data_IF_982042218140
#
_entry.id   IF_982042218140
#
_cell.length_a   1.000
_cell.length_b   1.000
_cell.length_c   1.000
_cell.angle_alpha   90.00
_cell.angle_beta   90.00
_cell.angle_gamma   90.00
#
_symmetry.space_group_name_H-M   'P 1'
#
loop_
_entity.id
_entity.type
_entity.pdbx_description
1 polymer ?
#
# COMPACT_ATOMS: atom_id res chain seq x y z
N UNK A 1 -1.69 -1.18 33.25
CA UNK A 1 -0.94 -2.92 33.22
C UNK A 1 -0.88 -3.10 31.75
N UNK A 2 0.64 -3.09 31.75
CA UNK A 2 1.01 -3.62 30.46
C UNK A 2 1.09 -2.88 28.85
N UNK A 3 0.98 -1.32 29.20
CA UNK A 3 1.78 -0.44 27.59
C UNK A 3 2.75 -1.76 27.21
N UNK A 4 3.15 -1.68 25.99
CA UNK A 4 3.96 -2.07 25.23
C UNK A 4 5.11 -0.83 25.05
N UNK A 5 6.09 -0.91 25.94
CA UNK A 5 7.44 0.16 25.90
C UNK A 5 8.02 -0.60 24.60
N UNK A 6 8.57 0.55 23.94
CA UNK A 6 9.84 0.71 22.62
C UNK A 6 10.69 -0.34 22.97
N UNK A 7 11.17 -1.00 24.17
CA UNK A 7 11.72 -2.20 23.99
C UNK A 7 11.66 -3.91 23.52
N UNK A 8 10.19 -3.98 24.36
CA UNK A 8 9.45 -4.88 23.98
C UNK A 8 9.26 -5.08 22.92
N UNK A 9 8.71 -3.98 21.71
CA UNK A 9 8.41 -3.83 20.29
C UNK A 9 9.58 -4.30 19.66
N UNK A 10 10.89 -3.71 20.25
CA UNK A 10 12.23 -4.01 19.22
C UNK A 10 12.65 -5.89 19.37
N UNK A 11 12.44 -5.95 20.74
CA UNK A 11 12.73 -7.61 20.90
C UNK A 11 11.83 -8.56 20.01
N UNK A 12 10.65 -8.27 20.16
CA UNK A 12 9.64 -8.58 19.28
C UNK A 12 10.06 -9.09 17.36
N UNK A 13 10.66 -7.46 16.81
CA UNK A 13 11.45 -7.36 15.80
C UNK A 13 12.17 -7.95 15.56
N UNK A 14 13.21 -8.38 16.29
CA UNK A 14 14.40 -8.82 16.67
C UNK A 14 14.10 -10.22 16.15
N UNK A 15 13.42 -11.06 16.54
CA UNK A 15 12.97 -12.33 16.66
C UNK A 15 12.30 -12.31 15.32
N UNK A 16 10.97 -12.23 14.73
CA UNK A 16 10.83 -12.22 13.48
C UNK A 16 11.77 -12.26 12.97
N UNK A 17 13.04 -10.84 12.69
CA UNK A 17 13.57 -11.01 11.78
C UNK A 17 14.82 -12.06 11.96
N UNK A 18 14.85 -12.51 12.68
CA UNK A 18 15.81 -13.55 12.92
C UNK A 18 14.81 -15.34 12.39
N UNK A 19 13.86 -15.37 12.75
CA UNK A 19 12.98 -16.31 11.86
C UNK A 19 12.78 -16.12 10.30
N UNK A 20 12.58 -14.75 10.29
CA UNK A 20 11.84 -14.88 8.51
C UNK A 20 13.63 -14.50 7.65
N UNK A 21 14.44 -13.94 8.21
CA UNK A 21 15.46 -13.10 7.69
C UNK A 21 15.08 -11.68 7.27
N UNK A 22 16.49 -10.51 7.16
CA UNK A 22 15.81 -9.17 7.00
C UNK A 22 15.80 -9.02 5.82
N UNK A 23 16.04 -9.71 4.58
CA UNK A 23 15.75 -9.97 3.45
C UNK A 23 14.07 -9.85 2.83
N UNK A 24 13.34 -10.84 3.91
CA UNK A 24 12.02 -11.47 3.25
C UNK A 24 10.98 -10.08 3.70
N UNK A 25 11.13 -9.03 4.85
CA UNK A 25 10.43 -8.48 5.05
C UNK A 25 10.26 -7.22 3.78
N UNK A 26 11.53 -6.63 3.52
CA UNK A 26 11.89 -5.78 2.39
C UNK A 26 11.02 -6.26 1.03
N UNK A 27 11.67 -7.51 0.25
CA UNK A 27 10.88 -8.53 -0.45
C UNK A 27 9.46 -8.19 -0.86
N UNK A 28 9.17 -8.30 0.52
CA UNK A 28 6.64 -8.48 0.75
C UNK A 28 6.87 -7.20 0.60
N UNK A 29 7.34 -6.43 1.01
CA UNK A 29 6.70 -4.94 1.34
C UNK A 29 6.96 -4.28 0.05
N UNK A 30 8.40 -4.83 -1.15
CA UNK A 30 8.29 -4.40 -2.48
C UNK A 30 6.78 -5.14 -3.42
N UNK A 31 6.67 -6.26 -2.85
CA UNK A 31 5.35 -6.97 -4.01
C UNK A 31 4.50 -6.41 -3.68
N UNK A 32 4.08 -6.39 -1.99
CA UNK A 32 2.41 -5.16 -1.24
C UNK A 32 2.66 -3.81 -1.95
N UNK A 33 3.69 -2.96 -1.87
CA UNK A 33 3.82 -1.96 -2.13
C UNK A 33 3.43 -1.86 -3.73
N UNK A 34 3.98 -2.25 -4.65
CA UNK A 34 3.89 -2.47 -6.38
C UNK A 34 2.29 -2.59 -6.81
N UNK A 35 1.53 -4.13 -5.61
CA UNK A 35 0.10 -4.06 -5.84
C UNK A 35 -0.84 -3.47 -5.60
N UNK A 36 -0.27 -2.65 -4.34
CA UNK A 36 -1.02 -1.22 -3.69
C UNK A 36 -1.12 -0.33 -5.41
N UNK A 37 0.17 0.09 -5.42
CA UNK A 37 0.24 1.09 -6.51
C UNK A 37 -0.27 0.88 -7.57
N UNK A 38 -0.87 -0.16 -8.19
CA UNK A 38 -1.09 -0.58 -9.36
C UNK A 38 -2.81 -0.83 -9.27
N UNK A 39 -3.16 -1.05 -8.18
CA UNK A 39 -4.52 -0.79 -7.81
C UNK A 39 -4.94 0.53 -7.91
N UNK A 40 -4.16 1.31 -7.07
CA UNK A 40 -4.43 2.62 -7.10
C UNK A 40 -4.33 3.15 -8.61
N UNK A 41 -3.61 3.35 -9.32
CA UNK A 41 -3.10 3.46 -10.65
C UNK A 41 -4.37 3.18 -11.61
N UNK A 42 -4.92 2.15 -11.51
CA UNK A 42 -5.66 1.97 -12.38
C UNK A 42 -7.27 2.24 -11.96
N UNK A 43 -7.63 2.24 -10.58
CA UNK A 43 -8.57 3.07 -10.45
C UNK A 43 -8.79 4.29 -10.34
N UNK A 44 -7.48 5.33 -10.60
CA UNK A 44 -7.78 6.39 -10.99
C UNK A 44 -7.36 7.03 -12.33
N UNK A 45 -7.38 5.55 -13.16
CA UNK A 45 -6.98 5.74 -15.00
C UNK A 45 -8.83 5.90 -15.06
N UNK A 46 -10.07 5.00 -14.42
CA UNK A 46 -10.95 4.73 -14.24
C UNK A 46 -12.04 5.96 -13.96
N UNK A 47 -11.75 6.56 -12.73
CA UNK A 47 -12.35 8.14 -12.26
C UNK A 47 -11.69 9.41 -13.46
N UNK A 48 -10.78 8.87 -13.99
CA UNK A 48 -10.17 10.36 -15.33
C UNK A 48 -11.48 9.94 -16.42
N UNK A 49 -11.59 8.79 -16.55
CA UNK A 49 -12.21 8.45 -18.30
C UNK A 49 -13.75 8.86 -17.81
N UNK A 50 -14.68 8.55 -16.88
CA UNK A 50 -15.65 8.96 -16.42
C UNK A 50 -15.50 10.41 -16.54
N UNK A 51 -15.11 10.97 -15.62
CA UNK A 51 -14.76 12.41 -15.67
C UNK A 51 -14.46 13.46 -17.09
N UNK A 52 -14.11 12.87 -18.07
CA UNK A 52 -13.75 13.72 -19.58
C UNK A 52 -15.53 12.88 -20.15
N UNK A 53 -15.56 11.90 -20.05
CA UNK A 53 -17.01 11.86 -21.26
C UNK A 53 -18.38 12.58 -20.34
N UNK A 54 -18.35 13.18 -18.97
CA UNK A 54 -19.26 14.07 -18.50
C UNK A 54 -18.89 15.31 -18.39
N UNK A 55 -17.91 15.52 -19.33
CA UNK A 55 -17.62 17.02 -19.93
C UNK A 55 -17.68 16.97 -21.32
N UNK A 56 -17.83 16.34 -21.82
CA UNK A 56 -18.10 16.23 -23.17
C UNK A 56 -19.48 16.28 -23.45
N UNK A 57 -20.46 15.48 -22.76
CA UNK A 57 -21.97 15.46 -23.33
C UNK A 57 -22.77 16.96 -22.50
N UNK A 58 -21.38 18.11 -22.21
CA UNK A 58 -22.58 18.83 -21.21
C UNK A 58 -22.25 19.95 -22.35
N UNK A 59 -21.55 20.18 -23.09
CA UNK A 59 -21.01 20.97 -24.47
C UNK A 59 -21.94 20.93 -25.76
N UNK A 60 -23.02 19.70 -25.83
CA UNK A 60 -23.15 19.37 -26.64
C UNK A 60 -25.04 19.61 -26.42
N UNK A 61 -25.54 19.90 -25.49
CA UNK A 61 -26.74 20.19 -25.04
C UNK A 61 -27.31 22.01 -24.59
#
# INVERSE_FOLDING_TARGET
MFGLKTPEIILIVLVILLLFGGKKIPELMKGMGRGVKSFKDGMSEEVKEEKEETIEKKEEE
#
